data_IF_274341530845
#
_entry.id   IF_274341530845
#
_cell.length_a   1.000
_cell.length_b   1.000
_cell.length_c   1.000
_cell.angle_alpha   90.00
_cell.angle_beta   90.00
_cell.angle_gamma   90.00
#
_symmetry.space_group_name_H-M   'P 1'
#
loop_
_entity.id
_entity.type
_entity.pdbx_description
1 polymer ?
#
# COMPACT_ATOMS: atom_id res chain seq x y z
N UNK A 1 -5.41 3.80 12.55
CA UNK A 1 -6.28 3.75 11.61
C UNK A 1 -7.34 3.79 11.42
N UNK A 2 -8.35 3.25 12.12
CA UNK A 2 -9.77 3.77 12.02
C UNK A 2 -9.98 5.26 12.11
N UNK A 3 -9.27 5.98 12.61
CA UNK A 3 -9.27 7.68 12.73
C UNK A 3 -8.81 8.10 11.46
N UNK A 4 -7.82 7.38 10.70
CA UNK A 4 -7.54 7.93 9.36
C UNK A 4 -8.60 7.48 8.44
N UNK A 5 -8.68 6.27 8.16
CA UNK A 5 -9.60 5.90 7.15
C UNK A 5 -11.12 5.33 7.85
N UNK A 6 -11.57 5.92 8.29
CA UNK A 6 -12.80 5.64 8.92
C UNK A 6 -13.32 3.89 9.07
N UNK A 7 -12.69 2.63 9.01
CA UNK A 7 -12.95 1.70 9.13
C UNK A 7 -12.06 0.78 10.09
N UNK A 8 -12.34 0.03 10.40
CA UNK A 8 -11.43 -1.26 10.78
C UNK A 8 -10.56 -2.28 10.14
N UNK A 9 -9.39 -2.05 10.25
CA UNK A 9 -8.27 -2.66 9.81
C UNK A 9 -8.66 -3.99 9.49
N UNK A 10 -8.52 -5.15 8.16
CA UNK A 10 -8.30 -5.69 7.71
C UNK A 10 -7.30 -6.81 8.22
N UNK A 11 -7.45 -8.18 8.51
CA UNK A 11 -5.65 -8.99 9.03
C UNK A 11 -4.91 -8.75 7.42
N UNK A 12 -5.58 -8.61 6.30
CA UNK A 12 -4.28 -8.54 5.58
C UNK A 12 -3.60 -7.08 5.50
N UNK A 13 -3.85 -6.19 5.57
CA UNK A 13 -4.04 -4.84 5.96
C UNK A 13 -2.83 -5.05 7.08
N UNK A 14 -3.12 -5.40 8.38
CA UNK A 14 -2.47 -5.72 9.38
C UNK A 14 -1.24 -6.31 8.84
N UNK A 15 -0.99 -7.28 8.03
CA UNK A 15 -0.16 -8.35 7.85
C UNK A 15 0.45 -7.18 6.55
N UNK A 16 0.09 -6.79 5.88
CA UNK A 16 0.95 -5.69 5.15
C UNK A 16 1.51 -4.70 5.39
N UNK A 17 1.23 -4.05 6.46
CA UNK A 17 1.59 -3.01 6.99
C UNK A 17 2.81 -3.88 7.96
N UNK A 18 2.89 -4.63 8.79
CA UNK A 18 3.70 -5.49 9.33
C UNK A 18 5.24 -5.80 8.91
N UNK A 19 4.80 -6.29 7.50
CA UNK A 19 5.94 -6.93 6.50
C UNK A 19 6.74 -5.41 5.58
N UNK A 20 5.75 -4.75 5.31
CA UNK A 20 6.28 -3.68 4.48
C UNK A 20 7.08 -2.49 5.47
N UNK A 21 6.70 -2.20 6.08
CA UNK A 21 7.45 -1.35 7.34
C UNK A 21 8.52 -1.85 8.47
N UNK A 22 8.41 -3.14 7.91
CA UNK A 22 9.79 -3.93 8.80
C UNK A 22 11.36 -3.29 8.07
N UNK A 23 12.24 -2.90 9.29
CA UNK A 23 13.57 -2.62 9.53
C UNK A 23 14.29 -4.32 8.79
N UNK A 24 14.58 -4.10 7.53
CA UNK A 24 15.41 -5.33 7.18
C UNK A 24 16.51 -6.07 8.08
N UNK A 25 16.62 -7.53 8.22
CA UNK A 25 17.21 -7.51 9.22
C UNK A 25 18.48 -9.14 8.28
N UNK A 26 19.57 -9.56 8.86
CA UNK A 26 19.97 -10.33 7.98
C UNK A 26 20.20 -10.06 6.75
N UNK A 27 20.45 -11.14 5.70
CA UNK A 27 20.42 -10.84 4.07
C UNK A 27 19.04 -9.67 3.71
N UNK A 28 19.69 -9.23 2.67
CA UNK A 28 19.16 -8.14 1.76
C UNK A 28 17.41 -8.73 1.51
N UNK A 29 16.53 -8.28 1.68
CA UNK A 29 15.02 -8.84 1.65
C UNK A 29 14.76 -9.93 3.08
N UNK A 30 13.15 -10.39 2.39
CA UNK A 30 13.02 -11.60 3.27
C UNK A 30 14.11 -12.76 3.32
N UNK A 31 14.01 -13.04 4.15
CA UNK A 31 15.08 -14.75 5.06
C UNK A 31 14.49 -15.14 5.96
N UNK A 32 15.16 -16.67 5.28
CA UNK A 32 14.24 -17.56 6.39
C UNK A 32 14.55 -17.54 8.22
N UNK A 33 15.67 -16.90 8.01
CA UNK A 33 16.24 -16.53 9.66
C UNK A 33 14.65 -15.15 10.36
N UNK A 34 15.08 -14.14 9.67
CA UNK A 34 14.30 -13.01 10.18
C UNK A 34 13.02 -12.51 9.39
N UNK A 35 12.73 -13.60 8.59
CA UNK A 35 11.45 -13.43 7.58
C UNK A 35 11.66 -11.54 7.10
N UNK A 36 10.85 -10.87 7.28
CA UNK A 36 10.48 -9.71 6.58
C UNK A 36 11.41 -8.58 7.54
N UNK A 37 12.08 -9.23 9.12
CA UNK A 37 13.00 -8.31 9.47
C UNK A 37 12.45 -7.94 11.13
N UNK A 38 12.84 -6.66 11.68
CA UNK A 38 12.33 -6.55 12.91
C UNK A 38 11.20 -5.34 12.86
N UNK A 39 9.93 -5.92 13.20
CA UNK A 39 8.63 -4.86 13.25
C UNK A 39 9.32 -3.57 13.72
N UNK A 40 8.83 -2.66 12.53
CA UNK A 40 8.57 -1.60 13.22
C UNK A 40 7.40 -0.41 13.28
N UNK A 41 6.66 -0.82 14.54
CA UNK A 41 5.68 -0.27 14.94
C UNK A 41 5.41 1.42 14.43
N UNK A 42 6.06 2.29 14.50
CA UNK A 42 5.93 3.68 14.32
C UNK A 42 6.23 4.05 12.82
N UNK A 43 7.03 3.05 12.23
CA UNK A 43 6.94 3.21 10.55
C UNK A 43 5.24 3.14 10.21
N UNK A 44 4.80 1.79 10.67
CA UNK A 44 3.81 1.34 10.59
C UNK A 44 2.56 2.30 10.83
N UNK A 45 2.52 3.18 12.26
CA UNK A 45 1.53 4.22 12.22
C UNK A 45 2.01 5.30 11.61
N UNK A 46 3.24 5.97 11.23
CA UNK A 46 3.58 7.36 9.86
C UNK A 46 2.99 6.86 8.94
N UNK A 47 3.09 5.37 8.45
CA UNK A 47 2.54 4.79 6.77
C UNK A 47 1.07 5.63 6.88
N UNK A 48 0.16 4.86 8.19
CA UNK A 48 -1.05 4.83 8.41
C UNK A 48 -1.43 6.29 8.24
N UNK A 49 -0.64 7.33 8.92
CA UNK A 49 -1.00 8.61 9.55
C UNK A 49 -0.65 9.69 7.65
N UNK A 50 -0.02 9.09 7.12
CA UNK A 50 0.89 9.68 5.67
C UNK A 50 -0.01 9.31 4.83
N UNK A 51 -1.12 8.21 4.77
CA UNK A 51 -1.66 8.13 3.41
C UNK A 51 -2.81 8.89 3.12
N UNK A 52 -2.60 9.38 1.59
CA UNK A 52 -3.05 9.79 0.79
C UNK A 52 -2.08 11.47 0.38
N UNK A 53 -0.83 11.09 1.47
CA UNK A 53 -0.05 12.47 1.14
C UNK A 53 1.17 11.75 1.03
N UNK A 54 2.50 11.23 1.82
CA UNK A 54 3.60 10.13 1.31
C UNK A 54 3.77 8.86 1.25
N UNK A 55 2.07 8.26 1.61
CA UNK A 55 2.21 7.12 1.75
C UNK A 55 0.65 6.21 0.83
N UNK A 56 0.35 5.36 0.58
CA UNK A 56 -1.05 5.00 0.51
C UNK A 56 -1.27 3.57 0.58
N UNK A 57 -2.31 3.57 1.74
CA UNK A 57 -3.02 2.13 2.03
C UNK A 57 -4.36 2.26 1.85
N UNK A 58 -4.93 0.83 0.98
CA UNK A 58 -5.88 0.89 0.73
C UNK A 58 -6.21 -0.72 0.84
N UNK A 59 -7.71 -1.32 0.75
CA UNK A 59 -8.41 -2.52 0.88
C UNK A 59 -9.10 -2.27 -0.55
N UNK A 60 -8.35 -3.14 -1.41
CA UNK A 60 -8.96 -3.24 -2.71
C UNK A 60 -9.81 -4.98 -3.21
N UNK A 61 -10.23 -5.07 -4.28
CA UNK A 61 -10.56 -5.89 -4.49
C UNK A 61 -10.10 -6.28 -6.20
N UNK A 62 -9.69 -7.80 -6.49
CA UNK A 62 -9.04 -8.07 -7.85
C UNK A 62 -10.24 -9.02 -8.90
N UNK A 63 -10.91 -8.98 -9.36
CA UNK A 63 -11.99 -9.73 -9.85
C UNK A 63 -10.75 -10.56 -11.25
N UNK A 64 -11.64 -11.92 -11.66
CA UNK A 64 -11.05 -12.75 -12.05
C UNK A 64 -10.86 -12.06 -13.52
N UNK A 65 -10.14 -12.22 -14.12
CA UNK A 65 -9.20 -11.37 -16.07
C UNK A 65 -9.09 -10.07 -15.89
N UNK A 66 -9.29 -9.52 -14.17
CA UNK A 66 -8.63 -8.13 -14.32
C UNK A 66 -7.26 -8.12 -13.60
N UNK A 67 -6.47 -6.59 -14.14
CA UNK A 67 -5.51 -6.08 -13.65
C UNK A 67 -6.64 -4.72 -13.42
N UNK A 68 -5.68 -4.04 -11.75
CA UNK A 68 -5.74 -2.91 -11.83
C UNK A 68 -4.53 -2.34 -11.69
N UNK A 69 -4.54 -1.08 -12.11
CA UNK A 69 -3.48 0.09 -12.60
C UNK A 69 -3.25 1.52 -11.30
N UNK A 70 -2.76 1.73 -11.10
CA UNK A 70 -1.69 2.67 -9.71
C UNK A 70 -0.52 3.34 -10.50
N UNK A 71 -1.23 5.23 -10.86
CA UNK A 71 0.44 5.67 -11.33
C UNK A 71 0.35 6.29 -10.16
N UNK A 72 2.13 6.33 -9.47
CA UNK A 72 2.31 7.13 -8.26
C UNK A 72 3.37 7.94 -8.50
N UNK A 73 3.69 9.13 -8.30
CA UNK A 73 4.97 9.97 -8.10
C UNK A 73 5.87 9.63 -6.29
N UNK A 74 7.19 9.16 -7.00
CA UNK A 74 7.61 8.97 -6.09
C UNK A 74 8.68 10.39 -5.73
N UNK A 75 8.90 9.87 -4.26
CA UNK A 75 9.80 11.45 -4.09
C UNK A 75 11.27 11.27 -4.35
N UNK A 76 11.83 10.40 -4.88
CA UNK A 76 13.51 10.41 -5.38
C UNK A 76 14.38 11.09 -4.33
N UNK A 77 13.85 10.47 -2.95
CA UNK A 77 14.57 10.75 -1.80
C UNK A 77 14.58 9.68 -0.88
N UNK A 78 13.71 8.88 -0.99
CA UNK A 78 13.17 7.75 0.24
C UNK A 78 12.93 6.68 -1.26
N UNK A 79 13.40 4.98 -0.47
CA UNK A 79 13.22 3.89 -1.44
C UNK A 79 11.68 4.16 -2.42
N UNK A 80 10.92 3.47 -2.95
CA UNK A 80 9.40 3.46 -3.35
C UNK A 80 9.51 1.98 -3.15
N UNK A 81 8.52 1.41 -2.32
CA UNK A 81 8.18 0.38 -1.93
C UNK A 81 6.69 -0.13 -2.44
N UNK A 82 6.25 -1.05 -2.68
CA UNK A 82 4.76 -0.79 -3.15
C UNK A 82 4.47 -3.11 -2.41
N UNK A 83 3.76 -3.45 -1.71
CA UNK A 83 3.08 -4.24 -1.24
C UNK A 83 2.00 -4.61 -1.11
N UNK A 84 1.56 -5.47 -1.65
CA UNK A 84 -0.17 -6.36 -1.76
C UNK A 84 0.34 -7.50 -0.85
N UNK A 85 -0.63 -7.51 0.28
CA UNK A 85 -1.29 -8.63 1.02
C UNK A 85 -2.75 -9.35 0.86
N UNK A 86 -3.12 -10.41 0.99
CA UNK A 86 -4.34 -10.77 0.61
C UNK A 86 -4.38 -12.32 2.41
N UNK A 87 -5.02 -12.36 2.37
CA UNK A 87 -6.05 -14.01 2.98
C UNK A 87 -6.57 -14.63 1.96
N UNK A 88 -5.25 -15.67 1.78
CA UNK A 88 -5.66 -16.52 0.81
C UNK A 88 -7.04 -17.65 1.04
N UNK A 89 -7.35 -18.55 0.12
CA UNK A 89 -8.15 -19.29 0.69
C UNK A 89 -7.55 -20.40 1.11
N UNK A 90 -8.01 -21.80 2.04
CA UNK A 90 -7.33 -22.40 2.64
C UNK A 90 -6.64 -23.96 1.51
N UNK A 91 -5.74 -23.61 1.22
CA UNK A 91 -4.66 -24.68 0.18
C UNK A 91 -5.29 -25.71 0.88
N UNK A 92 -4.35 -27.04 0.10
CA UNK A 92 -4.45 -28.52 0.53
C UNK A 92 -3.56 -28.31 2.08
N UNK A 93 -4.35 -29.39 2.65
CA UNK A 93 -3.56 -29.25 3.94
C UNK A 93 -2.25 -30.32 4.20
N UNK A 94 -1.14 -29.94 4.91
CA UNK A 94 -0.22 -30.63 5.05
C UNK A 94 -0.45 -31.84 6.27
N UNK A 95 -0.44 -32.84 5.37
CA UNK A 95 -0.55 -34.15 6.28
C UNK A 95 0.73 -34.96 7.19
N UNK A 96 1.39 -34.27 6.80
CA UNK A 96 3.03 -34.55 7.82
C UNK A 96 3.74 -34.91 6.49
N UNK A 97 3.26 -35.51 5.47
CA UNK A 97 3.67 -35.80 3.98
C UNK A 97 4.76 -35.50 3.26
N UNK A 98 5.09 -33.85 3.95
CA UNK A 98 6.05 -33.04 3.07
C UNK A 98 7.43 -33.16 3.73
N UNK A 99 8.38 -33.22 3.25
CA UNK A 99 9.26 -33.20 3.60
C UNK A 99 9.60 -31.54 4.41
N UNK A 100 10.96 -31.07 5.07
CA UNK A 100 11.30 -29.86 5.86
C UNK A 100 11.45 -29.05 4.51
N UNK A 101 11.28 -27.98 4.70
CA UNK A 101 11.90 -27.19 3.41
C UNK A 101 10.49 -27.40 1.99
N UNK A 102 9.54 -27.92 1.91
CA UNK A 102 9.24 -28.72 0.62
C UNK A 102 8.39 -27.52 -0.17
N UNK A 103 9.01 -27.00 -1.30
CA UNK A 103 8.91 -26.04 -2.06
C UNK A 103 7.45 -26.55 -2.61
N UNK A 104 6.67 -27.14 -2.28
CA UNK A 104 5.23 -27.52 -3.35
C UNK A 104 4.31 -25.99 -2.84
N UNK A 105 3.46 -25.50 -3.44
CA UNK A 105 2.98 -24.59 -3.56
C UNK A 105 1.63 -24.72 -2.73
N UNK A 106 1.38 -24.07 -1.89
CA UNK A 106 0.00 -23.89 -0.85
C UNK A 106 -0.69 -22.92 -1.24
N UNK A 107 -0.12 -21.76 -1.92
CA UNK A 107 -1.57 -20.22 -2.34
C UNK A 107 -2.34 -21.10 -3.35
N UNK A 108 -3.18 -20.43 -3.13
CA UNK A 108 -4.96 -21.24 -3.78
C UNK A 108 -4.98 -19.95 -5.07
N UNK A 109 -5.03 -18.16 -4.50
CA UNK A 109 -5.06 -17.15 -5.41
C UNK A 109 -3.57 -16.70 -6.03
N UNK A 110 -3.24 -16.47 -6.52
CA UNK A 110 -1.92 -16.00 -7.44
C UNK A 110 -2.00 -14.95 -7.69
N UNK A 111 -1.81 -13.91 -6.31
CA UNK A 111 -1.93 -12.42 -7.37
C UNK A 111 -0.29 -12.03 -7.14
N UNK A 112 -0.04 -11.14 -8.49
CA UNK A 112 0.78 -10.60 -8.95
C UNK A 112 0.99 -8.94 -8.94
N UNK A 113 2.26 -8.19 -8.24
CA UNK A 113 2.23 -6.95 -8.03
C UNK A 113 4.06 -6.43 -8.95
N UNK A 114 3.58 -5.59 -9.55
CA UNK A 114 4.41 -5.20 -10.47
C UNK A 114 4.81 -3.55 -10.40
N UNK A 115 5.88 -3.29 -10.16
CA UNK A 115 6.15 -1.42 -10.46
C UNK A 115 7.12 -1.57 -11.85
N UNK A 116 6.73 -0.38 -12.96
CA UNK A 116 7.26 -0.31 -14.24
C UNK A 116 7.49 0.87 -14.20
N UNK A 117 8.36 1.74 -15.01
CA UNK A 117 9.31 2.86 -15.44
C UNK A 117 9.89 2.51 -16.67
N UNK A 118 8.44 3.41 -17.53
CA UNK A 118 9.46 3.32 -19.19
C UNK A 118 8.96 1.79 -19.60
N UNK A 119 10.25 1.26 -20.05
CA UNK A 119 10.76 -0.30 -20.70
C UNK A 119 10.94 -0.84 -19.20
N UNK A 120 11.33 -0.35 -17.91
CA UNK A 120 12.01 -1.41 -17.31
C UNK A 120 11.04 -1.60 -15.73
N UNK A 121 10.83 -3.02 -15.80
CA UNK A 121 9.84 -3.55 -14.88
C UNK A 121 10.76 -4.17 -13.58
N UNK A 122 10.32 -3.71 -12.61
CA UNK A 122 10.59 -4.28 -11.06
C UNK A 122 10.19 -5.65 -10.45
N UNK A 123 10.08 -6.65 -9.77
CA UNK A 123 9.68 -7.95 -9.26
C UNK A 123 9.63 -7.50 -8.00
N UNK A 124 8.76 -8.48 -7.49
CA UNK A 124 8.70 -8.68 -6.00
C UNK A 124 9.62 -9.26 -5.18
N UNK A 125 10.21 -9.16 -3.95
CA UNK A 125 11.36 -10.11 -3.29
C UNK A 125 10.11 -11.74 -3.31
N UNK A 126 10.94 -12.82 -3.58
CA UNK A 126 10.71 -13.82 -3.43
C UNK A 126 11.71 -14.78 -2.73
N UNK A 127 11.70 -15.38 -1.38
CA UNK A 127 12.48 -16.09 -1.29
C UNK A 127 13.99 -16.94 -2.03
N UNK A 128 14.78 -16.70 -1.72
CA UNK A 128 15.70 -18.14 -2.35
C UNK A 128 15.43 -19.53 -2.07
N UNK A 129 15.79 -20.25 -2.83
CA UNK A 129 15.76 -21.94 -1.69
C UNK A 129 17.01 -22.41 -1.23
N UNK A 130 17.84 -21.28 -1.38
CA UNK A 130 19.51 -21.28 -0.62
C UNK A 130 18.74 -20.84 0.53
N UNK A 131 18.72 -21.15 2.00
CA UNK A 131 18.29 -20.14 3.02
C UNK A 131 19.72 -19.65 3.58
N UNK A 132 21.11 -19.98 2.38
CA UNK A 132 22.09 -19.03 3.11
C UNK A 132 22.29 -17.58 1.95
N UNK A 133 21.16 -17.57 0.88
CA UNK A 133 21.22 -16.99 0.39
C UNK A 133 20.13 -15.72 -0.09
N UNK A 134 20.56 -14.36 -0.52
CA UNK A 134 19.44 -13.27 -0.65
C UNK A 134 18.72 -13.43 -0.94
N UNK A 135 17.28 -13.10 -0.89
CA UNK A 135 15.96 -12.76 -1.66
C UNK A 135 16.12 -12.44 -3.32
N UNK A 136 15.60 -13.02 -4.02
CA UNK A 136 16.12 -12.37 -5.59
C UNK A 136 14.37 -11.46 -5.85
N UNK A 137 14.70 -10.16 -6.60
CA UNK A 137 13.77 -9.72 -7.22
C UNK A 137 13.84 -9.78 -8.86
N UNK A 138 13.82 -10.75 -9.29
CA UNK A 138 14.23 -10.63 -10.71
C UNK A 138 13.26 -11.57 -11.47
N UNK A 139 12.24 -12.18 -10.77
CA UNK A 139 11.15 -13.07 -11.13
C UNK A 139 9.79 -12.80 -10.14
N UNK A 140 8.85 -13.92 -10.68
CA UNK A 140 7.23 -13.36 -9.94
C UNK A 140 7.35 -14.38 -8.51
N UNK A 141 6.68 -13.65 -7.45
CA UNK A 141 6.70 -14.84 -6.39
C UNK A 141 5.49 -15.55 -6.47
N UNK A 142 5.60 -16.61 -6.68
CA UNK A 142 3.78 -17.60 -6.67
C UNK A 142 3.71 -18.94 -5.63
N UNK A 143 4.28 -18.18 -4.27
CA UNK A 143 4.43 -19.06 -3.29
C UNK A 143 3.77 -18.61 -1.69
N UNK A 144 4.17 -17.02 -1.84
CA UNK A 144 3.59 -16.16 -0.81
C UNK A 144 2.31 -15.74 -0.88
N UNK A 145 1.43 -15.04 0.03
CA UNK A 145 0.30 -14.56 -0.04
C UNK A 145 0.72 -12.93 0.18
N UNK A 146 2.24 -12.48 0.04
CA UNK A 146 2.71 -11.48 0.73
C UNK A 146 3.50 -11.13 -1.09
N UNK A 147 3.66 -9.72 -1.60
CA UNK A 147 4.35 -9.47 -2.44
C UNK A 147 4.57 -7.90 -2.51
N UNK A 148 6.18 -7.73 -2.13
CA UNK A 148 6.81 -6.43 -2.02
C UNK A 148 7.68 -6.35 -3.39
N UNK A 149 7.26 -5.42 -3.65
CA UNK A 149 8.36 -4.50 -4.80
C UNK A 149 9.08 -3.81 -4.34
N UNK A 150 10.67 -3.22 -4.26
CA UNK A 150 11.09 -2.02 -3.54
C UNK A 150 12.51 -1.51 -4.33
N UNK A 151 12.24 -0.41 -4.34
CA UNK A 151 13.08 0.56 -5.35
C UNK A 151 13.98 1.50 -4.73
N UNK A 152 15.08 0.90 -4.27
CA UNK A 152 15.91 1.78 -3.42
C UNK A 152 16.19 2.94 -3.75
N UNK A 153 17.03 3.60 -4.95
CA UNK A 153 16.63 4.70 -5.79
C UNK A 153 15.66 5.50 -6.26
N UNK A 154 15.08 5.59 -6.45
CA UNK A 154 13.84 5.71 -7.13
C UNK A 154 14.37 7.11 -7.63
N UNK A 155 14.19 7.51 -9.26
CA UNK A 155 13.78 9.17 -9.29
C UNK A 155 12.79 9.89 -8.80
N UNK A 156 12.27 11.25 -9.01
CA UNK A 156 11.22 11.88 -8.46
C UNK A 156 10.63 11.58 -10.13
N UNK A 157 9.81 10.92 -10.45
CA UNK A 157 9.24 10.82 -11.22
C UNK A 157 7.91 9.85 -10.82
N UNK A 158 6.89 9.62 -12.26
CA UNK A 158 5.75 8.91 -12.33
C UNK A 158 6.34 7.37 -12.63
N UNK A 159 5.68 6.09 -11.74
CA UNK A 159 5.77 4.91 -11.94
C UNK A 159 4.24 4.10 -11.90
N UNK A 160 4.13 3.57 -12.55
CA UNK A 160 2.97 2.66 -13.03
C UNK A 160 2.96 1.03 -11.73
N UNK A 161 2.16 1.10 -11.10
CA UNK A 161 2.23 -0.04 -10.27
C UNK A 161 1.05 -0.56 -11.12
N UNK A 162 0.96 -2.18 -10.94
CA UNK A 162 0.29 -2.86 -11.83
C UNK A 162 0.32 -4.65 -10.56
N UNK A 163 -1.30 -4.55 -10.37
CA UNK A 163 -1.63 -5.96 -9.25
C UNK A 163 -2.43 -6.62 -10.51
N UNK A 164 -2.23 -8.19 -10.96
CA UNK A 164 -2.86 -8.88 -11.89
C UNK A 164 -2.96 -10.39 -10.87
N UNK A 165 -2.91 -11.07 -11.52
CA UNK A 165 -3.10 -12.54 -11.46
C UNK A 165 -2.70 -13.32 -11.98
N UNK A 166 -2.35 -14.66 -11.59
CA UNK A 166 -2.11 -15.90 -12.54
C UNK A 166 -3.90 -17.16 -12.64
N UNK A 167 -3.57 -17.47 -13.38
CA UNK A 167 -4.22 -18.84 -13.56
C UNK A 167 -5.74 -18.10 -12.90
N UNK A 168 -6.94 -18.91 -12.47
CA UNK A 168 -8.39 -19.17 -11.93
C UNK A 168 -8.03 -18.25 -10.23
N UNK A 169 -8.89 -17.59 -10.45
CA UNK A 169 -9.34 -16.81 -9.05
C UNK A 169 -9.92 -17.98 -8.46
N UNK A 170 -9.83 -18.76 -7.65
CA UNK A 170 -11.07 -19.59 -6.74
C UNK A 170 -12.13 -18.18 -6.20
N UNK A 171 -13.33 -18.72 -6.76
CA UNK A 171 -14.75 -17.50 -6.35
C UNK A 171 -14.25 -16.46 -7.14
N UNK A 172 -13.88 -15.99 -8.11
CA UNK A 172 -13.91 -15.21 -9.56
C UNK A 172 -13.07 -13.99 -8.78
N UNK A 173 -12.85 -13.84 -7.47
CA UNK A 173 -12.28 -12.39 -6.78
C UNK A 173 -11.06 -12.87 -5.79
N UNK A 174 -10.30 -11.39 -5.49
CA UNK A 174 -9.61 -12.08 -4.54
C UNK A 174 -9.50 -10.60 -3.69
N UNK A 175 -9.73 -10.34 -2.82
CA UNK A 175 -9.55 -9.05 -1.61
C UNK A 175 -8.29 -9.12 -1.23
N UNK A 176 -7.55 -7.87 -1.54
CA UNK A 176 -6.33 -7.47 -0.96
C UNK A 176 -5.92 -6.15 -0.34
N UNK A 177 -4.95 -6.52 0.60
CA UNK A 177 -4.38 -5.10 0.93
C UNK A 177 -3.30 -4.42 -0.31
N UNK A 178 -3.20 -2.92 -0.50
CA UNK A 178 -2.33 -2.27 -0.94
C UNK A 178 -1.55 -1.32 -0.02
N UNK A 179 -0.04 -1.54 0.47
CA UNK A 179 0.77 -0.68 0.93
C UNK A 179 1.68 0.06 -0.02
N UNK A 180 1.45 1.42 -0.31
CA UNK A 180 2.85 2.20 -0.95
C UNK A 180 3.30 2.97 -0.08
N UNK A 181 4.77 3.04 -0.48
CA UNK A 181 5.63 4.00 0.68
C UNK A 181 6.53 5.15 -0.56
N UNK A 182 7.30 5.99 0.07
CA UNK A 182 8.01 6.60 -0.58
C UNK A 182 7.76 7.58 -1.93
N UNK A 183 6.41 7.88 -1.58
CA UNK A 183 6.02 8.89 -2.58
C UNK A 183 6.19 10.19 -2.28
N UNK A 184 6.29 11.37 -3.57
CA UNK A 184 6.02 12.61 -3.08
C UNK A 184 4.49 12.92 -2.84
N UNK A 185 4.10 14.03 -2.02
CA UNK A 185 2.96 14.73 -1.73
C UNK A 185 2.74 16.07 -2.83
N UNK A 186 1.58 15.17 -3.93
CA UNK A 186 1.24 15.97 -4.70
C UNK A 186 0.42 17.55 -4.33
N UNK A 187 0.13 17.59 -3.00
CA UNK A 187 0.29 18.74 -2.18
C UNK A 187 -0.08 18.37 -0.83
N UNK A 188 -0.26 19.48 0.45
CA UNK A 188 -0.49 19.13 1.91
C UNK A 188 -1.58 20.38 2.13
N UNK A 189 -2.28 19.73 3.01
CA UNK A 189 -3.27 20.80 3.65
C UNK A 189 -3.32 20.57 5.12
N UNK A 190 -2.77 21.80 5.51
CA UNK A 190 -2.64 21.98 6.84
C UNK A 190 -3.79 23.13 7.69
N UNK A 191 -4.47 22.59 8.79
CA UNK A 191 -5.63 23.26 9.46
C UNK A 191 -5.20 24.12 10.49
N UNK A 192 -4.80 25.38 10.06
CA UNK A 192 -4.82 26.61 10.73
C UNK A 192 -5.83 27.59 11.72
N UNK A 193 -7.04 26.64 11.52
CA UNK A 193 -8.50 26.48 12.49
C UNK A 193 -8.18 25.64 13.09
N UNK A 194 -8.62 25.67 14.82
CA UNK A 194 -8.75 24.23 15.69
C UNK A 194 -10.53 24.21 15.48
N UNK A 195 -10.81 23.32 16.64
CA UNK A 195 -12.35 23.05 16.36
C UNK A 195 -12.91 24.54 16.71
N UNK A 196 -14.11 24.49 16.18
CA UNK A 196 -14.89 25.97 16.17
C UNK A 196 -16.40 25.61 16.86
N UNK A 197 -16.76 26.14 17.92
CA UNK A 197 -17.89 26.17 18.27
C UNK A 197 -18.52 27.77 18.06
N UNK A 198 -19.73 27.85 17.28
CA UNK A 198 -20.70 28.26 16.80
C UNK A 198 -22.12 28.25 17.17
N UNK A 199 -22.53 29.45 17.42
CA UNK A 199 -24.46 29.60 17.79
C UNK A 199 -24.70 29.10 16.46
N UNK A 200 -26.17 28.54 16.95
CA UNK A 200 -27.11 28.43 15.95
C UNK A 200 -27.37 29.63 15.04
N UNK A 201 -27.37 29.36 13.87
CA UNK A 201 -27.79 30.32 12.97
C UNK A 201 -26.12 31.28 12.08
N UNK A 202 -25.33 30.77 12.39
CA UNK A 202 -24.30 31.58 12.40
C UNK A 202 -23.15 30.32 11.36
N UNK A 203 -22.06 30.84 10.69
CA UNK A 203 -21.32 30.14 10.19
C UNK A 203 -20.13 30.15 10.96
N UNK A 204 -19.56 28.99 10.46
CA UNK A 204 -18.07 28.20 11.24
C UNK A 204 -17.24 28.43 9.80
N UNK A 205 -16.04 29.18 10.11
CA UNK A 205 -14.90 29.45 9.11
C UNK A 205 -13.93 28.72 9.75
N UNK A 206 -13.25 27.67 8.71
CA UNK A 206 -11.89 27.04 8.67
C UNK A 206 -11.10 27.52 7.39
N UNK A 207 -9.84 27.57 8.30
CA UNK A 207 -8.66 28.17 7.74
C UNK A 207 -7.74 27.07 7.29
N UNK A 208 -7.14 26.61 6.08
CA UNK A 208 -5.89 25.41 6.15
C UNK A 208 -5.09 26.25 5.27
N UNK A 209 -3.33 26.16 5.20
CA UNK A 209 -2.80 26.59 4.80
C UNK A 209 -2.47 25.13 3.46
N UNK A 210 -2.63 25.52 2.42
CA UNK A 210 -3.05 24.33 1.03
C UNK A 210 -1.77 24.78 0.35
N UNK A 211 -0.55 23.67 0.11
CA UNK A 211 0.61 23.95 -1.11
C UNK A 211 0.32 23.01 -1.72
N UNK A 212 0.55 23.18 -3.18
CA UNK A 212 0.47 22.73 -4.20
C UNK A 212 2.55 22.41 -4.49
N UNK A 213 2.78 20.60 -5.21
CA UNK A 213 4.11 21.02 -5.27
C UNK A 213 4.01 20.05 -6.71
N UNK A 214 3.02 19.95 -7.63
CA UNK A 214 3.17 19.28 -8.92
C UNK A 214 2.05 20.54 -9.64
N UNK A 215 2.05 20.02 -10.95
CA UNK A 215 1.44 21.17 -12.10
C UNK A 215 0.07 20.11 -12.21
N UNK A 216 -1.34 20.90 -11.74
CA UNK A 216 -2.70 19.97 -11.73
C UNK A 216 -3.83 21.50 -11.22
N UNK A 217 -5.04 21.24 -11.53
CA UNK A 217 -6.02 22.16 -10.84
C UNK A 217 -6.28 20.89 -10.10
N UNK A 218 -5.97 21.37 -8.51
CA UNK A 218 -7.08 20.71 -7.36
C UNK A 218 -8.40 21.16 -7.05
N UNK A 219 -9.68 20.36 -6.91
CA UNK A 219 -11.10 21.00 -6.85
C UNK A 219 -11.14 20.50 -5.15
N UNK A 220 -11.65 21.41 -4.42
CA UNK A 220 -12.27 21.25 -3.04
C UNK A 220 -13.79 20.77 -2.92
N UNK A 221 -14.01 19.47 -2.72
CA UNK A 221 -15.87 18.96 -2.62
C UNK A 221 -15.99 19.27 -0.92
N UNK A 222 -16.69 19.48 -0.16
CA UNK A 222 -17.33 19.01 1.03
C UNK A 222 -18.15 17.99 1.15
N UNK A 223 -17.17 16.63 2.35
CA UNK A 223 -18.09 15.47 2.43
C UNK A 223 -18.59 15.10 4.23
N UNK A 224 -19.28 14.69 3.83
CA UNK A 224 -19.78 14.22 5.52
C UNK A 224 -20.56 15.45 6.21
N UNK A 225 -21.04 16.17 5.92
CA UNK A 225 -21.91 17.08 6.33
C UNK A 225 -22.64 16.50 7.21
N UNK A 226 -23.37 17.54 8.48
CA UNK A 226 -24.30 17.12 9.01
C UNK A 226 -25.64 17.48 7.78
N UNK A 227 -26.75 16.88 8.38
CA UNK A 227 -28.20 16.96 7.95
C UNK A 227 -28.44 18.54 8.12
N UNK A 228 -28.86 19.20 6.51
CA UNK A 228 -29.26 20.80 6.53
C UNK A 228 -27.60 21.28 7.04
N UNK A 229 -26.60 21.14 6.98
CA UNK A 229 -25.13 21.77 6.80
C UNK A 229 -24.94 22.06 5.54
N UNK A 230 -24.19 23.45 4.88
CA UNK A 230 -23.89 23.47 3.86
C UNK A 230 -22.90 24.37 3.81
N UNK A 231 -21.67 23.61 3.40
CA UNK A 231 -20.45 24.24 3.05
C UNK A 231 -20.25 24.96 1.86
N UNK A 232 -19.31 25.80 1.72
CA UNK A 232 -18.61 26.54 0.15
C UNK A 232 -17.13 27.25 0.90
N UNK A 233 -16.24 26.81 0.10
CA UNK A 233 -15.05 27.08 -0.26
C UNK A 233 -14.73 28.75 -1.05
N UNK A 234 -13.97 29.37 -0.62
CA UNK A 234 -13.74 30.67 -0.74
C UNK A 234 -12.98 30.59 -2.36
N UNK A 235 -12.28 29.32 -2.64
CA UNK A 235 -11.65 28.79 -4.12
C UNK A 235 -11.76 27.63 -3.93
N UNK A 236 -12.46 27.41 -4.90
CA UNK A 236 -13.23 25.63 -5.65
C UNK A 236 -12.33 25.09 -5.81
N UNK A 237 -11.32 25.86 -6.46
CA UNK A 237 -9.74 25.38 -7.22
C UNK A 237 -8.77 26.07 -7.64
N UNK A 238 -7.69 25.36 -7.26
CA UNK A 238 -6.08 26.09 -7.26
C UNK A 238 -5.55 25.66 -8.38
#
# INVERSE_FOLDING_TARGET
YKNVTNSFMKAATLKGLACHTADDAGNIGPDPIFGWGLLNAKKAAETITGNGLNSWVSEENLNQEQSTTFVVKASGTEPLIASITWTDLPGAANNGNLAANDPTKALVNDLDIRIRKNAVSYFPWKLNSNASSEAIQSEDNAIDNVEQVKIDSPTNSEYTITISHKGLLQTGKQNYSLVITGLTSSFSIVPTSSDLTVCSNQNAVFTYNYKQTGTGTTTFSPVGLPVGAIASFNNTSL
#
